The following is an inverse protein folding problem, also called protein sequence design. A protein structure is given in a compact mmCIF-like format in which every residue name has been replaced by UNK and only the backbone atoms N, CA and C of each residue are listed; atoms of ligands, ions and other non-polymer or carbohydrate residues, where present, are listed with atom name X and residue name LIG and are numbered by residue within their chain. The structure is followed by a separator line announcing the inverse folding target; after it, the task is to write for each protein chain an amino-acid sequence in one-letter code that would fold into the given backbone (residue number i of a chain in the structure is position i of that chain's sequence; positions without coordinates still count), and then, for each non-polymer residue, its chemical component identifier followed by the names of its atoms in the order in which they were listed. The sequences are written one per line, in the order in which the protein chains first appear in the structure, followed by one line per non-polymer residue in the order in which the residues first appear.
data_IF_165834962479
#
_entry.id   IF_165834962479
#
_cell.length_a   1.000
_cell.length_b   1.000
_cell.length_c   1.000
_cell.angle_alpha   90.00
_cell.angle_beta   90.00
_cell.angle_gamma   90.00
#
_symmetry.space_group_name_H-M   'P 1'
#
loop_
_entity.id
_entity.type
_entity.pdbx_description
1 polymer ?
#
# COMPACT_ATOMS: atom_id res chain seq x y z
N UNK A 1 -19.49 0.56 -14.82
CA UNK A 1 -18.31 -0.17 -14.12
C UNK A 1 -19.18 -1.78 -13.70
N UNK A 2 -18.25 -2.84 -15.03
CA UNK A 2 -18.79 -4.31 -14.34
C UNK A 2 -18.32 -4.70 -13.19
N UNK A 3 -18.83 -5.30 -12.11
CA UNK A 3 -18.25 -6.00 -10.84
C UNK A 3 -16.65 -6.46 -11.02
N UNK A 4 -16.52 -7.19 -12.10
CA UNK A 4 -15.30 -7.79 -12.62
C UNK A 4 -13.89 -6.25 -12.43
N UNK A 5 -14.65 -5.34 -13.09
CA UNK A 5 -13.73 -4.14 -13.02
C UNK A 5 -13.24 -3.78 -11.79
N UNK A 6 -13.97 -3.53 -10.86
CA UNK A 6 -14.21 -3.11 -9.70
C UNK A 6 -13.29 -3.83 -8.82
N UNK A 7 -13.33 -4.90 -8.97
CA UNK A 7 -12.89 -6.12 -8.67
C UNK A 7 -11.04 -6.67 -8.53
N UNK A 8 -10.75 -6.50 -9.87
CA UNK A 8 -9.98 -6.23 -10.67
C UNK A 8 -8.69 -4.75 -9.49
N UNK A 9 -9.44 -3.78 -10.14
CA UNK A 9 -8.54 -2.26 -9.23
C UNK A 9 -8.73 -2.64 -8.09
N UNK A 10 -9.31 -2.90 -7.05
CA UNK A 10 -8.75 -3.48 -5.44
C UNK A 10 -8.19 -4.31 -5.45
N UNK A 11 -8.23 -5.68 -6.15
CA UNK A 11 -6.86 -6.69 -6.40
C UNK A 11 -5.18 -5.67 -6.86
N UNK A 12 -5.53 -5.43 -7.59
CA UNK A 12 -4.44 -4.48 -8.32
C UNK A 12 -3.78 -3.41 -6.96
N UNK A 13 -4.38 -2.30 -6.17
CA UNK A 13 -4.20 -1.56 -5.40
C UNK A 13 -4.30 -2.53 -3.99
N UNK A 14 -4.40 -3.68 -3.89
CA UNK A 14 -3.77 -4.86 -2.46
C UNK A 14 -2.62 -5.34 -2.97
N UNK A 15 -2.37 -5.55 -4.57
CA UNK A 15 -0.81 -5.83 -4.94
C UNK A 15 0.06 -4.53 -4.51
N UNK A 16 -0.74 -3.58 -5.20
CA UNK A 16 0.34 -2.26 -4.65
C UNK A 16 0.94 -2.38 -3.10
N UNK A 17 -0.28 -2.00 -2.50
CA UNK A 17 0.22 -1.46 -1.35
C UNK A 17 1.18 -3.19 -1.07
N UNK A 18 0.99 -4.31 -0.44
CA UNK A 18 1.90 -5.04 -0.39
C UNK A 18 3.11 -5.29 -1.04
N UNK A 19 3.31 -4.83 -2.36
CA UNK A 19 4.38 -4.75 -2.37
C UNK A 19 5.40 -3.56 -1.74
N UNK A 20 4.98 -2.30 -1.34
CA UNK A 20 4.94 -0.76 -1.00
C UNK A 20 5.77 -1.40 0.24
N UNK A 21 5.05 -2.41 1.49
CA UNK A 21 5.60 -2.74 2.68
C UNK A 21 6.70 -3.41 2.15
N UNK A 22 6.60 -4.66 1.73
CA UNK A 22 7.64 -5.20 1.22
C UNK A 22 9.27 -4.36 0.85
N UNK A 23 9.11 -3.64 0.15
CA UNK A 23 10.00 -2.73 -0.33
C UNK A 23 10.40 -1.52 0.78
N UNK A 24 9.56 -1.14 1.40
CA UNK A 24 9.48 0.25 3.12
C UNK A 24 10.49 -1.19 3.95
N UNK A 25 10.51 -2.22 4.10
CA UNK A 25 10.59 -3.17 5.14
C UNK A 25 12.40 -3.54 4.29
N UNK A 26 12.09 -3.88 2.89
CA UNK A 26 13.74 -4.18 2.51
C UNK A 26 14.72 -2.88 3.01
N UNK A 27 13.92 -1.75 2.61
CA UNK A 27 15.07 -0.32 2.69
C UNK A 27 15.52 -0.27 3.96
N UNK A 28 14.19 -0.43 4.56
CA UNK A 28 14.49 -0.06 6.30
C UNK A 28 15.43 -0.83 6.86
N UNK A 29 15.86 -2.13 6.34
CA UNK A 29 16.53 -3.30 7.11
C UNK A 29 17.78 -3.11 6.51
N UNK A 30 17.82 -2.48 5.12
CA UNK A 30 19.38 -1.98 4.56
C UNK A 30 19.98 -0.86 4.72
N UNK A 31 19.10 0.38 5.41
CA UNK A 31 19.32 1.67 6.25
C UNK A 31 19.85 1.43 7.62
N UNK A 32 19.22 0.31 8.40
CA UNK A 32 19.58 0.32 9.56
C UNK A 32 20.89 -0.49 9.73
N UNK A 33 21.34 -1.75 8.16
CA UNK A 33 22.43 -2.33 8.54
C UNK A 33 23.62 -1.68 7.79
N UNK A 34 23.23 -0.99 7.37
CA UNK A 34 24.04 0.16 6.51
C UNK A 34 24.72 1.02 6.44
N UNK A 35 24.06 1.48 7.61
CA UNK A 35 24.31 3.27 8.11
C UNK A 35 24.89 3.07 9.37
N UNK A 36 25.53 4.11 9.74
CA UNK A 36 25.87 4.43 10.98
C UNK A 36 24.19 4.69 12.46
N UNK A 37 23.70 3.80 13.26
CA UNK A 37 22.77 4.04 13.74
C UNK A 37 21.67 5.16 14.68
N UNK A 38 22.12 6.35 14.40
CA UNK A 38 21.80 7.92 14.76
C UNK A 38 21.85 7.84 13.39
N UNK A 39 21.73 7.66 12.25
CA UNK A 39 21.17 8.23 10.95
C UNK A 39 20.46 6.97 10.59
N UNK A 40 20.70 5.98 10.24
CA UNK A 40 19.89 4.32 9.87
C UNK A 40 18.57 4.77 10.14
N UNK A 41 18.63 4.59 11.55
CA UNK A 41 17.43 4.27 12.30
C UNK A 41 16.55 5.09 11.81
N UNK A 42 16.30 6.58 12.14
CA UNK A 42 15.35 7.42 11.59
C UNK A 42 15.17 7.41 9.81
N UNK A 43 16.03 7.16 9.28
CA UNK A 43 15.90 7.11 8.03
C UNK A 43 15.05 6.12 7.47
N UNK A 44 15.54 4.86 8.24
CA UNK A 44 14.48 3.76 8.33
C UNK A 44 12.78 3.92 8.94
N UNK A 45 12.82 4.77 9.83
CA UNK A 45 11.40 4.90 10.10
C UNK A 45 10.80 5.88 9.42
N UNK A 46 11.47 6.72 9.02
CA UNK A 46 10.91 7.20 7.61
C UNK A 46 10.17 7.04 6.06
N UNK A 47 11.47 5.81 5.89
CA UNK A 47 11.20 5.37 4.59
C UNK A 47 9.70 4.27 4.92
N UNK A 48 10.34 3.67 5.96
CA UNK A 48 8.52 1.87 6.06
C UNK A 48 7.89 3.11 6.54
N UNK A 49 7.14 4.21 7.24
CA UNK A 49 6.14 4.93 7.36
C UNK A 49 6.00 5.85 6.14
N UNK A 50 6.51 6.05 5.66
CA UNK A 50 6.12 6.82 3.80
C UNK A 50 5.59 5.30 3.18
N UNK A 51 6.84 4.53 3.55
CA UNK A 51 5.64 3.25 2.18
C UNK A 51 4.21 2.44 3.12
N UNK A 52 4.29 2.90 4.32
CA UNK A 52 3.04 2.17 5.02
C UNK A 52 2.37 3.49 4.73
N UNK A 53 2.10 4.53 4.64
CA UNK A 53 1.19 5.83 4.33
C UNK A 53 0.92 5.53 3.04
N UNK A 54 1.53 5.59 1.69
CA UNK A 54 1.58 5.12 0.57
C UNK A 54 0.75 3.46 0.58
N UNK A 55 0.79 2.46 1.24
CA UNK A 55 0.66 1.24 1.01
C UNK A 55 -1.13 2.09 1.52
N UNK A 56 -1.39 2.35 2.46
CA UNK A 56 -2.76 1.98 2.98
C UNK A 56 -3.41 3.51 2.27
N UNK A 57 -3.05 4.05 1.82
CA UNK A 57 -3.71 4.71 0.38
C UNK A 57 -4.33 4.08 -0.32
N UNK A 58 -3.48 3.37 -0.82
CA UNK A 58 -3.60 2.11 -2.09
C UNK A 58 -5.06 0.78 -1.94
N UNK A 59 -4.88 0.57 -0.27
CA UNK A 59 -6.12 -0.10 0.24
C UNK A 59 -7.31 0.82 -0.10
N UNK A 60 -6.98 2.10 1.32
CA UNK A 60 -8.40 2.70 0.83
C UNK A 60 -8.81 3.13 -0.38
N UNK A 61 -7.94 3.25 -1.66
CA UNK A 61 -8.75 3.16 -2.82
C UNK A 61 -8.89 2.02 -3.38
N UNK A 62 -8.57 1.19 -3.08
CA UNK A 62 -9.08 -0.24 -3.68
C UNK A 62 -10.66 -0.79 -2.98
N UNK A 63 -10.35 -0.27 -1.26
CA UNK A 63 -11.64 -0.35 -0.66
C UNK A 63 -12.67 0.48 -1.13
N UNK A 64 -12.47 1.17 -1.68
CA UNK A 64 -13.34 2.53 -1.86
C UNK A 64 -14.23 2.34 -3.33
N UNK A 65 -13.42 2.03 -4.16
CA UNK A 65 -14.12 1.35 -5.51
C UNK A 65 -14.96 -0.11 -5.41
N UNK A 66 -14.67 -0.95 -4.35
CA UNK A 66 -15.22 -1.81 -3.83
C UNK A 66 -17.16 -1.12 -3.49
N UNK A 67 -16.55 -0.82 -2.20
CA UNK A 67 -18.05 -0.08 -1.42
C UNK A 67 -18.90 0.90 -2.55
N UNK A 68 -18.13 1.59 -3.51
CA UNK A 68 -19.20 2.21 -4.59
C UNK A 68 -19.53 1.73 -5.46
N UNK A 69 -18.83 0.63 -5.67
CA UNK A 69 -19.64 -0.48 -6.94
C UNK A 69 -20.97 -0.92 -6.00
N UNK A 70 -20.60 -1.62 -5.06
CA UNK A 70 -21.74 -2.24 -4.18
C UNK A 70 -23.12 -1.19 -3.29
N UNK A 71 -22.84 0.42 -3.79
CA UNK A 71 -23.58 1.43 -3.30
C UNK A 71 -24.35 1.42 -4.35
N UNK A 72 -24.02 1.49 -5.68
CA UNK A 72 -24.47 2.07 -6.29
C UNK A 72 -25.48 1.54 -7.89
N UNK A 73 -25.29 -0.29 -6.64
CA UNK A 73 -26.90 -0.97 -7.07
C UNK A 73 -26.60 -1.55 -8.76
N UNK A 74 -25.14 -1.56 -9.16
CA UNK A 74 -25.03 -2.71 -10.22
C UNK A 74 -25.25 -4.09 -9.81
N UNK A 75 -26.10 -4.23 -9.23
CA UNK A 75 -26.96 -5.54 -9.32
C UNK A 75 -27.49 -5.73 -11.03
N UNK A 76 -26.30 -6.32 -12.00
CA UNK A 76 -26.78 -7.58 -13.08
C UNK A 76 -25.94 -9.18 -12.15
#
# INVERSE_FOLDING_TARGET
MSRDTATTDAAVNGMVALALFAVGALVAARLTTGLDGWVGIPLAVAVGGACSYFAFQQIAHGVYTLVEDATSGRAE
#
